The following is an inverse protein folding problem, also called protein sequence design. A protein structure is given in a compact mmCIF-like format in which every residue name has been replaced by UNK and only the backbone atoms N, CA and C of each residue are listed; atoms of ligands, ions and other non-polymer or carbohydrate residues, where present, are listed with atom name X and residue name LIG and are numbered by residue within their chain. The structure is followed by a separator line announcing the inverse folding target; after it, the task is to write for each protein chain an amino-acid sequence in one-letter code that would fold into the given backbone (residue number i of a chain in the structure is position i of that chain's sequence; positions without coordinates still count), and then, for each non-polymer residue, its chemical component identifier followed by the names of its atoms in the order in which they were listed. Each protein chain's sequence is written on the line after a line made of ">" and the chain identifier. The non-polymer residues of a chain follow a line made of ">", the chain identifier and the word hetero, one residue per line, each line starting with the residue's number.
data_IF_481245836467
#
_entry.id   IF_481245836467
#
_cell.length_a   1.000
_cell.length_b   1.000
_cell.length_c   1.000
_cell.angle_alpha   90.00
_cell.angle_beta   90.00
_cell.angle_gamma   90.00
#
_symmetry.space_group_name_H-M   'P 1'
#
loop_
_entity.id
_entity.type
_entity.pdbx_description
1 polymer ?
#
# COMPACT_ATOMS: atom_id res chain seq x y z
N UNK A 1 19.84 11.35 22.37
CA UNK A 1 19.94 9.85 21.98
C UNK A 1 18.40 9.04 22.21
N UNK A 2 17.75 9.77 23.32
CA UNK A 2 16.43 9.25 22.95
C UNK A 2 16.07 9.55 21.62
N UNK A 3 15.75 10.82 21.20
CA UNK A 3 15.28 10.88 19.63
C UNK A 3 15.32 10.58 18.67
N UNK A 4 16.70 10.07 18.57
CA UNK A 4 17.52 9.13 17.56
C UNK A 4 17.06 7.99 17.31
N UNK A 5 17.10 7.39 18.88
CA UNK A 5 15.70 6.02 18.38
C UNK A 5 14.57 5.71 18.47
N UNK A 6 13.77 6.98 18.33
CA UNK A 6 12.39 7.26 17.59
C UNK A 6 12.14 7.50 16.52
N UNK A 7 12.70 8.34 16.23
CA UNK A 7 13.23 8.52 14.31
C UNK A 7 13.48 6.80 13.80
N UNK A 8 14.78 6.39 14.05
CA UNK A 8 15.09 5.08 13.44
C UNK A 8 13.55 3.93 13.58
N UNK A 9 12.97 3.94 15.02
CA UNK A 9 11.80 3.05 14.58
C UNK A 9 10.60 3.60 14.06
N UNK A 10 10.44 4.66 13.83
CA UNK A 10 9.50 5.43 12.81
C UNK A 10 9.82 5.39 11.64
N UNK A 11 11.12 5.12 11.50
CA UNK A 11 11.41 5.03 9.84
C UNK A 11 11.41 3.58 9.46
N UNK A 12 11.65 2.90 10.48
CA UNK A 12 11.72 1.03 10.37
C UNK A 12 10.10 0.68 10.63
N UNK A 13 9.17 1.03 11.21
CA UNK A 13 7.94 0.86 11.11
C UNK A 13 7.63 1.49 9.13
N UNK A 14 7.91 2.85 9.20
CA UNK A 14 7.52 3.24 7.87
C UNK A 14 7.46 2.34 6.52
N UNK A 15 8.62 1.93 6.64
CA UNK A 15 9.65 0.95 5.74
C UNK A 15 8.16 -0.54 5.98
N UNK A 16 8.52 -0.60 6.96
CA UNK A 16 7.38 -1.82 7.16
C UNK A 16 6.41 -2.12 6.53
N UNK A 17 5.85 -1.02 7.15
CA UNK A 17 4.40 -0.75 6.47
C UNK A 17 4.62 -0.34 4.71
N UNK A 18 5.48 0.57 4.56
CA UNK A 18 5.72 0.16 2.82
C UNK A 18 5.72 -0.85 2.16
N UNK A 19 6.14 -2.10 2.63
CA UNK A 19 6.26 -3.92 2.38
C UNK A 19 4.82 -4.46 2.33
N UNK A 20 4.15 -3.88 3.85
CA UNK A 20 2.73 -4.43 3.28
C UNK A 20 1.80 -3.78 2.43
N UNK A 21 1.79 -2.82 2.00
CA UNK A 21 1.50 -1.76 0.78
C UNK A 21 2.11 -2.58 -0.43
N UNK A 22 3.44 -2.41 -0.80
CA UNK A 22 4.16 -3.48 -2.08
C UNK A 22 3.39 -5.00 -2.33
N UNK A 23 2.94 -5.79 -1.31
CA UNK A 23 2.23 -7.00 -1.44
C UNK A 23 1.00 -6.44 -2.62
N UNK A 24 -0.35 -5.58 -1.70
CA UNK A 24 -0.95 -5.20 -2.65
C UNK A 24 -0.91 -4.99 -4.14
N UNK A 25 0.49 -4.00 -4.26
CA UNK A 25 0.99 -3.43 -5.19
C UNK A 25 0.91 -4.71 -6.73
N UNK A 26 1.88 -5.40 -5.88
CA UNK A 26 2.13 -6.85 -7.00
C UNK A 26 0.64 -7.41 -7.22
N UNK A 27 0.44 -7.35 -6.39
CA UNK A 27 -1.35 -8.91 -6.72
C UNK A 27 -2.26 -7.98 -7.39
N UNK A 28 -1.76 -5.83 -7.68
CA UNK A 28 -3.03 -5.55 -8.55
C UNK A 28 -1.99 -5.76 -10.11
N UNK A 29 -1.03 -5.48 -10.12
CA UNK A 29 0.11 -5.24 -10.99
C UNK A 29 -0.01 -6.80 -11.40
N UNK A 30 -0.03 -8.18 -10.90
CA UNK A 30 -0.58 -9.12 -11.45
C UNK A 30 -2.09 -9.36 -12.03
N UNK A 31 -3.15 -8.92 -11.64
CA UNK A 31 -4.57 -8.32 -11.96
C UNK A 31 -4.59 -7.72 -13.24
N UNK A 32 -3.79 -6.65 -13.18
CA UNK A 32 -4.13 -5.89 -14.05
C UNK A 32 -3.54 -6.20 -15.50
N UNK A 33 -2.15 -7.10 -15.47
CA UNK A 33 -1.91 -7.90 -16.83
C UNK A 33 -2.62 -9.10 -16.93
N UNK A 34 -3.10 -9.61 -15.91
CA UNK A 34 -4.54 -10.76 -16.79
C UNK A 34 -5.20 -10.29 -17.07
N UNK A 35 -5.69 -9.11 -17.01
CA UNK A 35 -7.08 -7.85 -17.34
C UNK A 35 -6.77 -7.47 -19.01
N UNK A 36 -5.61 -6.97 -18.91
CA UNK A 36 -5.31 -6.68 -20.55
C UNK A 36 -5.09 -7.82 -21.21
N UNK A 37 -4.91 -9.23 -20.57
CA UNK A 37 -4.60 -10.46 -21.48
C UNK A 37 -6.21 -11.07 -21.94
N UNK A 38 -6.84 -10.76 -21.72
CA UNK A 38 -8.62 -10.84 -21.22
C UNK A 38 -9.48 -10.34 -22.45
N UNK A 39 -8.66 -8.73 -22.07
CA UNK A 39 -9.35 -7.87 -23.56
C UNK A 39 -8.51 -8.04 -24.84
N UNK A 40 -7.35 -8.48 -24.74
CA UNK A 40 -6.47 -8.97 -26.05
C UNK A 40 -7.22 -10.08 -27.04
N UNK A 41 -7.78 -10.59 -25.70
CA UNK A 41 -8.80 -12.19 -26.38
C UNK A 41 -10.15 -11.86 -27.59
N UNK A 42 -11.18 -10.65 -26.09
CA UNK A 42 -12.40 -10.44 -26.86
C UNK A 42 -12.13 -9.36 -28.12
N UNK A 43 -10.74 -8.48 -27.97
CA UNK A 43 -11.01 -7.64 -29.67
C UNK A 43 -10.30 -8.54 -30.73
N UNK A 44 -9.91 -9.64 -30.52
CA UNK A 44 -9.89 -10.87 -31.72
C UNK A 44 -11.02 -11.03 -32.47
N UNK A 45 -12.00 -10.48 -32.17
CA UNK A 45 -13.73 -10.72 -32.96
C UNK A 45 -14.12 -9.54 -33.33
N UNK A 46 -13.30 -8.35 -33.20
CA UNK A 46 -13.56 -7.24 -33.93
C UNK A 46 -12.31 -6.31 -34.86
N UNK A 47 -12.57 -5.49 -35.83
CA UNK A 47 -11.26 -4.87 -36.88
C UNK A 47 -9.94 -3.88 -35.80
N UNK A 48 -8.76 -4.25 -36.40
CA UNK A 48 -7.41 -4.29 -35.82
C UNK A 48 -7.68 -2.38 -35.23
N UNK A 49 -7.86 -2.43 -33.53
CA UNK A 49 -7.37 -1.61 -32.83
C UNK A 49 -5.39 -1.06 -32.69
N UNK A 50 -5.23 0.09 -32.77
CA UNK A 50 -3.95 -0.14 -32.56
C UNK A 50 -3.58 -0.35 -31.24
N UNK A 51 -2.55 -1.18 -31.32
CA UNK A 51 -1.22 -1.70 -30.35
C UNK A 51 -1.74 -1.38 -28.45
N UNK A 52 -2.21 -2.67 -28.16
CA UNK A 52 -2.12 -3.58 -26.86
C UNK A 52 -1.11 -3.02 -25.87
N UNK A 53 -0.07 -1.51 -26.53
CA UNK A 53 0.90 -1.20 -25.51
C UNK A 53 0.43 0.13 -24.76
N UNK A 54 -0.56 0.79 -25.55
CA UNK A 54 -1.40 2.58 -24.90
C UNK A 54 -2.58 1.51 -24.03
N UNK A 55 -3.08 0.68 -23.57
CA UNK A 55 -3.72 0.13 -22.55
C UNK A 55 -3.21 0.32 -21.12
N UNK A 56 -1.94 -0.37 -21.27
CA UNK A 56 -1.18 -0.80 -20.03
C UNK A 56 -0.76 0.48 -19.36
N UNK A 57 -0.26 1.57 -20.58
CA UNK A 57 0.33 2.69 -20.07
C UNK A 57 -0.51 3.36 -19.16
N UNK A 58 -2.32 3.38 -19.65
CA UNK A 58 -3.32 4.35 -19.31
C UNK A 58 -3.92 3.71 -18.34
N UNK A 59 -3.67 2.72 -18.06
CA UNK A 59 -4.00 2.01 -16.54
C UNK A 59 -3.14 1.54 -15.53
N UNK A 60 -2.02 1.89 -16.08
CA UNK A 60 -0.82 2.10 -15.10
C UNK A 60 -0.35 3.43 -14.33
N UNK A 61 -1.49 4.09 -13.87
CA UNK A 61 -0.69 5.12 -13.60
C UNK A 61 0.89 5.18 -12.00
N UNK A 62 1.67 5.36 -12.24
CA UNK A 62 2.44 5.61 -12.06
C UNK A 62 2.81 6.44 -10.41
N UNK A 63 1.54 7.53 -10.42
CA UNK A 63 1.69 8.44 -9.70
C UNK A 63 0.53 7.53 -8.30
N UNK A 64 -0.63 7.06 -8.93
CA UNK A 64 -1.43 6.16 -8.22
C UNK A 64 -0.16 4.94 -6.98
N UNK A 65 0.44 4.54 -7.98
CA UNK A 65 1.27 3.37 -7.29
C UNK A 65 1.86 3.97 -6.24
N UNK A 66 3.03 5.64 -6.60
CA UNK A 66 3.63 6.43 -5.31
C UNK A 66 2.61 6.53 -4.53
N UNK A 67 1.60 7.23 -4.87
CA UNK A 67 0.94 7.82 -3.26
C UNK A 67 0.19 6.15 -2.74
N UNK A 68 0.12 4.80 -3.25
CA UNK A 68 -0.19 3.84 -2.80
C UNK A 68 0.81 3.80 -1.30
N UNK A 69 2.02 3.45 -1.99
CA UNK A 69 2.94 3.28 -1.64
C UNK A 69 3.46 4.51 0.13
N UNK A 70 2.93 5.71 -0.68
CA UNK A 70 3.08 6.51 0.51
C UNK A 70 2.30 6.33 1.96
N UNK A 71 0.92 5.80 1.10
CA UNK A 71 -0.11 5.96 2.41
C UNK A 71 0.42 4.50 3.03
N UNK A 72 0.89 3.06 2.72
CA UNK A 72 1.57 1.91 3.51
C UNK A 72 2.39 2.65 4.18
N UNK A 73 3.59 3.49 3.65
CA UNK A 73 4.44 3.86 4.40
C UNK A 73 3.99 4.83 5.84
N UNK A 74 2.85 5.80 5.74
CA UNK A 74 2.29 6.54 6.95
C UNK A 74 1.10 6.02 7.47
N UNK A 75 0.90 4.40 7.13
CA UNK A 75 -0.04 3.67 8.11
C UNK A 75 0.95 2.95 9.21
N UNK A 76 2.39 2.34 8.27
CA UNK A 76 3.44 1.59 8.70
C UNK A 76 4.01 3.05 10.33
N UNK A 77 3.44 4.06 9.78
CA UNK A 77 4.19 5.19 10.88
C UNK A 77 3.03 5.30 12.02
N UNK A 78 2.05 5.33 11.90
CA UNK A 78 0.90 5.39 12.70
C UNK A 78 0.74 3.93 13.43
N UNK A 79 0.64 3.22 12.75
CA UNK A 79 0.99 1.97 13.85
C UNK A 79 2.34 1.88 14.77
N UNK A 80 3.14 2.11 14.67
CA UNK A 80 4.08 2.50 15.60
C UNK A 80 3.70 3.67 16.43
N UNK A 81 3.45 4.34 15.82
CA UNK A 81 2.87 5.70 16.89
C UNK A 81 1.49 5.74 17.89
N UNK A 82 0.86 4.34 17.33
CA UNK A 82 -0.51 3.93 18.46
C UNK A 82 0.05 2.97 19.32
N UNK A 83 1.56 2.75 19.68
CA UNK A 83 1.97 1.98 20.11
C UNK A 83 2.23 2.29 21.60
N UNK A 84 1.69 1.80 22.57
CA UNK A 84 2.56 2.28 23.96
C UNK A 84 4.31 1.56 24.24
N UNK A 85 3.92 0.37 23.78
CA UNK A 85 5.45 -0.52 24.06
C UNK A 85 6.52 0.01 22.77
N UNK A 86 8.09 0.25 23.08
CA UNK A 86 9.04 0.38 21.88
C UNK A 86 9.66 -0.94 21.92
N UNK A 87 9.04 -2.21 22.14
CA UNK A 87 9.68 -3.25 21.88
C UNK A 87 9.53 -3.57 20.18
N UNK A 88 10.38 -3.75 19.27
CA UNK A 88 9.91 -4.43 18.13
C UNK A 88 10.17 -5.79 18.14
N UNK A 89 8.64 -6.42 18.80
CA UNK A 89 8.50 -7.81 18.71
C UNK A 89 8.27 -8.15 17.11
N UNK A 90 8.60 -9.61 16.72
CA UNK A 90 8.01 -10.03 15.44
C UNK A 90 6.72 -9.88 15.18
N UNK A 91 5.67 -10.47 15.97
CA UNK A 91 4.30 -9.71 16.06
C UNK A 91 4.09 -8.15 15.87
N UNK A 92 4.60 -7.69 16.23
CA UNK A 92 4.58 -6.11 16.01
C UNK A 92 4.89 -5.56 14.48
N UNK A 93 6.30 -6.35 14.43
CA UNK A 93 6.29 -6.08 12.89
C UNK A 93 5.53 -6.56 11.76
N UNK A 94 4.72 -8.02 12.29
CA UNK A 94 4.15 -8.04 11.16
C UNK A 94 2.56 -7.15 11.42
N UNK A 95 2.48 -7.31 12.78
CA UNK A 95 1.50 -5.98 12.97
C UNK A 95 1.57 -5.16 12.13
N UNK A 96 2.56 -4.33 11.83
CA UNK A 96 2.66 -2.84 11.24
C UNK A 96 2.58 -3.23 9.75
N UNK A 97 3.45 -4.46 9.12
CA UNK A 97 3.04 -5.12 7.60
C UNK A 97 1.30 -4.66 7.17
N UNK A 98 0.47 -5.44 8.22
CA UNK A 98 -0.50 -6.01 8.01
C UNK A 98 -1.59 -4.31 8.03
N UNK A 99 -1.05 -3.52 8.65
CA UNK A 99 -1.46 -2.21 9.04
C UNK A 99 -1.05 -1.32 7.70
N UNK A 100 -0.11 -1.35 7.30
CA UNK A 100 1.03 -0.72 5.53
C UNK A 100 -0.29 -1.68 4.42
N UNK A 101 -0.45 -2.94 4.56
CA UNK A 101 -1.24 -3.62 3.62
C UNK A 101 -3.16 -3.35 3.84
N UNK A 102 -3.27 -2.90 4.95
CA UNK A 102 -4.94 -2.66 5.15
C UNK A 102 -4.81 -0.71 4.64
N UNK A 103 -3.87 -0.79 4.66
CA UNK A 103 -3.56 1.23 4.13
C UNK A 103 -4.26 2.19 4.71
N UNK A 104 -4.96 2.97 3.73
CA UNK A 104 -6.08 3.83 3.91
C UNK A 104 -7.10 2.94 4.77
N UNK A 105 -7.75 2.26 4.94
CA UNK A 105 -9.15 1.38 5.47
C UNK A 105 -8.28 1.50 7.15
N UNK A 106 -7.23 1.36 7.90
CA UNK A 106 -6.47 0.99 8.94
C UNK A 106 -6.24 3.00 9.50
N UNK A 107 -5.87 3.92 8.53
CA UNK A 107 -5.89 5.32 8.76
C UNK A 107 -7.25 6.02 9.04
N UNK A 108 -8.33 5.48 8.49
CA UNK A 108 -9.74 6.14 8.48
C UNK A 108 -10.20 5.18 9.99
N UNK A 109 -9.66 3.55 9.83
CA UNK A 109 -9.82 3.01 11.45
C UNK A 109 -9.53 3.76 12.67
N UNK A 110 -8.16 4.19 12.77
CA UNK A 110 -7.57 4.43 13.67
C UNK A 110 -8.39 6.01 14.04
N UNK A 111 -8.75 7.17 12.99
CA UNK A 111 -9.06 8.61 12.74
C UNK A 111 -10.39 7.91 13.76
N UNK A 112 -11.28 7.47 12.98
CA UNK A 112 -12.50 6.95 13.61
C UNK A 112 -12.71 6.74 15.00
N UNK A 113 -11.41 6.22 15.56
CA UNK A 113 -11.61 5.64 17.12
C UNK A 113 -10.68 6.67 18.14
N UNK A 114 -10.42 7.15 17.31
CA UNK A 114 -9.66 8.66 17.83
C UNK A 114 -10.80 10.02 17.78
N UNK A 115 -11.48 9.96 17.03
CA UNK A 115 -12.56 11.00 16.61
C UNK A 115 -13.77 10.14 17.39
N UNK A 116 -14.14 9.57 17.66
CA UNK A 116 -15.74 9.53 17.73
C UNK A 116 -16.59 10.57 18.16
N UNK A 117 -17.32 10.77 17.72
CA UNK A 117 -18.29 11.75 17.54
C UNK A 117 -18.32 12.33 18.41
N UNK A 118 -18.54 13.62 18.06
CA UNK A 118 -19.34 14.83 18.93
C UNK A 118 -20.65 14.61 18.67
#
# INVERSE_FOLDING_TARGET
>A
MENESVLINLLLAGILGLIGQGIRVIIGLKKLKEEAATVAQEEAAAPPAPAAKTVYDDLFDSRKLWLSLFIGFIAGCLANLSRTDAEFSKDVQLAIVAAGYAGTDFIEGIFKKLLPNH
#
